data_IF_316660140788
#
_entry.id   IF_316660140788
#
_cell.length_a   1.000
_cell.length_b   1.000
_cell.length_c   1.000
_cell.angle_alpha   90.00
_cell.angle_beta   90.00
_cell.angle_gamma   90.00
#
_symmetry.space_group_name_H-M   'P 1'
#
loop_
_entity.id
_entity.type
_entity.pdbx_description
1 polymer ?
#
# COMPACT_ATOMS: atom_id res chain seq x y z
N UNK A 1 5.39 12.80 -21.84
CA UNK A 1 4.77 12.21 -20.65
C UNK A 1 3.97 12.39 -20.02
N UNK A 2 2.31 12.18 -20.40
CA UNK A 2 1.12 12.82 -19.10
C UNK A 2 1.11 12.13 -17.75
N UNK A 3 1.77 12.94 -17.06
CA UNK A 3 1.79 13.08 -15.69
C UNK A 3 0.28 12.55 -15.33
N UNK A 4 -0.45 11.53 -15.20
CA UNK A 4 -1.64 11.43 -14.02
C UNK A 4 -1.51 12.05 -12.95
N UNK A 5 -2.68 13.30 -12.93
CA UNK A 5 -1.97 14.02 -11.00
C UNK A 5 -2.67 13.20 -10.59
N UNK A 6 -3.08 11.59 -10.62
CA UNK A 6 -3.63 11.03 -9.79
C UNK A 6 -3.16 9.76 -9.55
N UNK A 7 -2.64 10.02 -8.17
CA UNK A 7 -1.30 8.74 -7.49
C UNK A 7 -1.94 8.76 -5.90
N UNK A 8 -1.84 7.46 -6.05
CA UNK A 8 -2.46 6.75 -4.63
C UNK A 8 -1.14 6.19 -3.97
N UNK A 9 -0.24 6.59 -2.80
CA UNK A 9 0.16 5.95 -2.54
C UNK A 9 -0.32 5.15 -1.04
N UNK A 10 -0.34 3.68 -1.00
CA UNK A 10 -0.40 3.25 0.47
C UNK A 10 1.29 2.82 1.41
N UNK A 11 0.95 3.06 2.65
CA UNK A 11 2.43 2.35 3.36
C UNK A 11 1.89 1.63 4.54
N UNK A 12 2.45 0.04 4.03
CA UNK A 12 2.19 -0.59 5.05
C UNK A 12 2.91 -0.69 6.41
N UNK A 13 2.36 -0.74 7.55
CA UNK A 13 3.55 -0.48 8.66
C UNK A 13 3.16 -0.99 9.83
N UNK A 14 3.65 -2.45 10.02
CA UNK A 14 3.46 -3.23 10.99
C UNK A 14 3.23 -2.78 12.87
N UNK A 15 2.31 -2.65 13.28
CA UNK A 15 2.04 -2.22 14.33
C UNK A 15 2.54 -3.42 15.44
N UNK A 16 3.64 -2.79 15.73
CA UNK A 16 3.95 -3.44 17.55
C UNK A 16 3.64 -2.48 18.56
N UNK A 17 3.50 -2.62 19.83
CA UNK A 17 3.63 -1.90 20.96
C UNK A 17 4.57 -2.03 21.41
N UNK A 18 5.88 -2.73 21.20
CA UNK A 18 7.26 -3.28 21.87
C UNK A 18 8.49 -3.24 20.47
N UNK A 19 8.18 -2.43 19.44
CA UNK A 19 8.96 -2.35 18.52
C UNK A 19 10.60 -3.51 18.38
N UNK A 20 11.28 -3.54 19.77
CA UNK A 20 12.12 -4.68 19.86
C UNK A 20 11.50 -5.90 20.17
N UNK A 21 10.72 -6.57 19.81
CA UNK A 21 9.94 -7.66 20.08
C UNK A 21 10.32 -8.21 18.17
N UNK A 22 11.29 -8.83 18.25
CA UNK A 22 11.40 -9.53 17.32
C UNK A 22 10.82 -10.87 17.34
N UNK A 23 9.67 -10.75 16.95
CA UNK A 23 8.53 -11.98 16.68
C UNK A 23 9.35 -13.22 16.07
N UNK A 24 9.53 -14.50 16.18
CA UNK A 24 10.13 -15.78 15.89
C UNK A 24 9.16 -15.94 14.20
N UNK A 25 8.32 -14.90 13.87
CA UNK A 25 7.98 -15.66 13.16
C UNK A 25 7.50 -14.25 12.49
N UNK A 26 7.77 -14.47 11.21
CA UNK A 26 7.03 -13.99 10.06
C UNK A 26 5.78 -13.70 9.80
N UNK A 27 4.84 -12.70 10.55
CA UNK A 27 3.50 -12.80 10.27
C UNK A 27 3.20 -12.30 8.61
N UNK A 28 2.50 -13.28 8.05
CA UNK A 28 1.75 -12.91 6.61
C UNK A 28 0.52 -12.11 7.09
N UNK A 29 0.26 -11.15 6.66
CA UNK A 29 -1.16 -10.36 6.72
C UNK A 29 -2.01 -10.09 5.82
N UNK A 30 -2.57 -10.64 5.84
CA UNK A 30 -4.19 -10.52 4.73
C UNK A 30 -4.78 -9.11 5.10
N UNK A 31 -4.33 -7.95 4.78
CA UNK A 31 -5.09 -6.36 4.97
C UNK A 31 -5.72 -6.58 3.40
N UNK A 32 -6.90 -5.92 4.35
CA UNK A 32 -7.87 -4.85 3.85
C UNK A 32 -8.15 -3.43 3.61
N UNK A 33 -8.99 -2.94 2.82
CA UNK A 33 -8.73 -1.07 2.71
C UNK A 33 -10.28 -0.93 2.23
N UNK A 34 -10.97 -0.34 2.84
CA UNK A 34 -12.17 0.69 2.05
C UNK A 34 -11.70 1.91 1.66
N UNK A 35 -11.44 2.73 0.13
CA UNK A 35 -11.42 3.37 -0.19
C UNK A 35 -12.83 3.98 -0.26
N UNK A 36 -13.07 5.78 -0.03
CA UNK A 36 -14.35 6.13 -0.19
C UNK A 36 -13.97 7.55 -0.62
N UNK A 37 -15.11 7.74 -1.29
CA UNK A 37 -14.90 9.15 -2.83
C UNK A 37 -13.25 8.99 -3.23
N UNK A 38 -13.42 8.10 -3.98
CA UNK A 38 -12.25 7.87 -4.87
C UNK A 38 -12.96 8.21 -6.25
N UNK A 39 -13.17 9.12 -7.01
CA UNK A 39 -13.24 9.57 -8.53
C UNK A 39 -12.98 7.96 -9.34
N UNK A 40 -14.03 7.47 -9.96
CA UNK A 40 -13.34 6.61 -11.03
C UNK A 40 -12.49 7.10 -12.00
N UNK A 41 -11.54 6.48 -12.04
CA UNK A 41 -10.23 6.87 -12.88
C UNK A 41 -9.53 5.87 -12.89
N UNK A 42 -7.89 6.22 -13.86
CA UNK A 42 -6.81 5.60 -13.78
C UNK A 42 -5.90 5.98 -12.59
N UNK A 43 -5.55 5.34 -11.35
CA UNK A 43 -4.71 5.95 -10.96
C UNK A 43 -3.04 5.63 -11.07
N UNK A 44 -2.19 6.41 -10.54
CA UNK A 44 -0.79 5.68 -10.80
C UNK A 44 -0.87 4.85 -9.16
N UNK A 45 -0.30 4.05 -8.49
CA UNK A 45 -0.52 3.21 -7.24
C UNK A 45 0.75 2.70 -7.20
N UNK A 46 1.21 3.36 -5.72
CA UNK A 46 2.48 2.49 -4.87
C UNK A 46 1.91 2.38 -3.86
N UNK A 47 2.73 0.67 -3.92
CA UNK A 47 2.62 0.18 -2.25
C UNK A 47 3.88 -0.02 -1.78
N UNK A 48 4.38 0.35 -0.96
CA UNK A 48 5.75 -0.11 0.47
C UNK A 48 5.34 -0.59 1.45
N UNK A 49 6.16 -1.31 1.76
CA UNK A 49 6.29 -1.55 3.22
C UNK A 49 7.45 -0.88 3.97
N UNK A 50 6.86 -0.33 5.79
CA UNK A 50 8.10 0.04 6.63
C UNK A 50 8.43 -0.76 7.48
N UNK A 51 9.36 -0.36 7.75
CA UNK A 51 10.00 -1.19 9.27
C UNK A 51 8.75 -1.01 10.10
N UNK A 52 8.85 -1.30 11.62
CA UNK A 52 8.48 -1.00 12.67
C UNK A 52 8.73 0.52 13.32
N UNK A 53 9.34 1.48 13.06
CA UNK A 53 9.61 2.80 12.93
C UNK A 53 8.71 3.54 11.99
N UNK A 54 8.63 2.62 10.97
CA UNK A 54 7.89 3.14 9.60
C UNK A 54 8.06 4.33 9.07
N UNK A 55 9.92 3.60 8.88
CA UNK A 55 10.64 3.90 7.79
C UNK A 55 10.67 3.22 6.51
N UNK A 56 10.41 3.80 5.32
CA UNK A 56 10.30 2.94 4.20
C UNK A 56 11.37 3.47 3.18
N UNK A 57 11.38 2.50 2.29
CA UNK A 57 12.31 3.18 1.42
C UNK A 57 11.48 3.66 0.06
N UNK A 58 11.58 4.61 -0.27
CA UNK A 58 10.65 5.45 -1.20
C UNK A 58 10.84 5.24 -2.53
N UNK A 59 12.16 4.80 -2.81
CA UNK A 59 12.47 4.53 -4.40
C UNK A 59 12.25 2.94 -4.69
N UNK A 60 11.92 2.24 -4.19
CA UNK A 60 11.30 1.07 -4.38
C UNK A 60 10.26 0.68 -3.74
N UNK A 61 9.07 0.68 -3.82
CA UNK A 61 7.82 -0.02 -3.69
C UNK A 61 7.65 -1.47 -4.04
N UNK A 62 7.49 -2.05 -3.39
CA UNK A 62 6.50 -3.54 -3.19
C UNK A 62 5.49 -3.92 -4.52
N UNK A 63 5.03 -2.49 -4.48
CA UNK A 63 4.19 -2.59 -6.20
C UNK A 63 3.97 -1.54 -6.61
N UNK A 64 4.15 -1.17 -7.83
CA UNK A 64 4.12 0.11 -9.06
C UNK A 64 3.03 -0.01 -10.28
N UNK A 65 2.19 0.61 -10.38
CA UNK A 65 1.21 0.50 -11.66
C UNK A 65 0.18 1.42 -11.87
N UNK A 66 -0.40 1.04 -12.96
CA UNK A 66 -1.31 2.06 -13.18
C UNK A 66 -2.64 0.97 -12.99
N UNK A 67 -3.85 1.73 -12.32
CA UNK A 67 -5.16 1.13 -12.00
C UNK A 67 -5.86 1.69 -11.77
N UNK A 68 -7.08 1.17 -12.97
CA UNK A 68 -8.40 1.45 -12.87
C UNK A 68 -9.57 1.35 -11.90
N UNK A 69 -9.78 2.00 -10.82
CA UNK A 69 -10.68 2.55 -9.65
C UNK A 69 -12.00 2.69 -10.70
N UNK A 70 -12.83 2.41 -9.78
CA UNK A 70 -14.40 1.88 -10.17
C UNK A 70 -14.90 1.94 -8.43
N UNK A 71 -16.21 2.43 -8.57
CA UNK A 71 -17.41 2.23 -7.62
C UNK A 71 -17.78 1.06 -7.08
N UNK A 72 -17.08 0.44 -6.09
CA UNK A 72 -18.00 -1.16 -5.16
C UNK A 72 -16.91 -2.18 -6.35
N UNK A 73 -15.31 -1.84 -6.41
CA UNK A 73 -14.59 -2.69 -7.37
C UNK A 73 -13.46 -3.29 -5.98
N UNK A 74 -12.96 -4.07 -6.28
CA UNK A 74 -12.24 -4.60 -5.15
C UNK A 74 -10.64 -5.09 -5.94
N UNK A 75 -9.62 -4.85 -5.56
CA UNK A 75 -8.40 -4.82 -5.94
C UNK A 75 -7.78 -5.60 -5.28
N UNK A 76 -7.19 -7.31 -5.64
CA UNK A 76 -6.23 -7.95 -4.91
C UNK A 76 -4.80 -7.72 -5.25
N UNK A 77 -3.79 -8.13 -4.49
CA UNK A 77 -2.58 -7.93 -4.57
C UNK A 77 -1.91 -9.06 -4.32
N UNK A 78 -1.29 -9.90 -4.71
CA UNK A 78 -0.15 -10.51 -4.06
C UNK A 78 0.95 -9.85 -4.04
N UNK A 79 1.75 -9.23 -3.19
CA UNK A 79 3.35 -8.61 -2.54
C UNK A 79 4.02 -9.78 -1.92
#
# INVERSE_FOLDING_TARGET
>A
MEINDREIIVVLTPYSKAPTMEADCYCRYDVSFKLSNVASSKYYMKIYESDYDGKYDTAHPVYEGLLSFASNKTIEFEL
#
